data_IF_941972710214
#
_entry.id   IF_941972710214
#
_cell.length_a   1.000
_cell.length_b   1.000
_cell.length_c   1.000
_cell.angle_alpha   90.00
_cell.angle_beta   90.00
_cell.angle_gamma   90.00
#
_symmetry.space_group_name_H-M   'P 1'
#
loop_
_entity.id
_entity.type
_entity.pdbx_description
1 polymer ?
#
# COMPACT_ATOMS: atom_id res chain seq x y z
N UNK A 1 -49.21 23.43 -44.74
CA UNK A 1 -48.51 22.65 -43.49
C UNK A 1 -47.62 22.86 -42.91
N UNK A 2 -47.74 23.39 -41.01
CA UNK A 2 -46.38 23.98 -40.59
C UNK A 2 -45.23 23.42 -40.65
N UNK A 3 -44.21 23.90 -40.27
CA UNK A 3 -42.82 24.27 -39.68
C UNK A 3 -42.18 23.48 -39.60
N UNK A 4 -40.94 23.31 -38.46
CA UNK A 4 -39.69 22.94 -39.28
C UNK A 4 -38.61 22.32 -37.79
N UNK A 5 -37.49 21.97 -38.77
CA UNK A 5 -35.86 21.80 -38.21
C UNK A 5 -35.86 20.44 -37.18
N UNK A 6 -35.03 20.49 -36.70
CA UNK A 6 -33.52 19.36 -36.85
C UNK A 6 -33.37 18.06 -35.81
N UNK A 7 -32.30 17.28 -35.94
CA UNK A 7 -31.68 17.02 -34.84
C UNK A 7 -31.10 15.37 -35.75
N UNK A 8 -30.21 15.49 -35.34
CA UNK A 8 -29.15 15.38 -34.30
C UNK A 8 -27.44 15.13 -35.29
N UNK A 9 -26.24 16.30 -34.34
CA UNK A 9 -25.08 15.88 -34.17
C UNK A 9 -25.11 14.84 -33.29
N UNK A 10 -24.27 13.75 -34.35
CA UNK A 10 -23.82 12.90 -33.20
C UNK A 10 -22.25 12.89 -33.31
N UNK A 11 -21.72 13.79 -32.36
CA UNK A 11 -20.69 14.07 -31.55
C UNK A 11 -19.91 12.79 -31.34
N UNK A 12 -18.89 12.28 -31.98
CA UNK A 12 -18.34 10.89 -31.17
C UNK A 12 -18.35 11.34 -28.96
N UNK A 13 -19.21 10.36 -28.65
CA UNK A 13 -18.91 10.43 -26.83
C UNK A 13 -17.48 10.60 -26.92
N UNK A 14 -17.31 10.91 -25.82
CA UNK A 14 -15.59 10.94 -25.42
C UNK A 14 -15.74 9.27 -24.61
N UNK A 15 -15.16 8.48 -25.61
CA UNK A 15 -15.08 7.23 -24.43
C UNK A 15 -14.83 6.95 -23.13
N UNK A 16 -15.79 6.08 -22.62
CA UNK A 16 -15.73 6.21 -21.16
C UNK A 16 -14.56 4.67 -21.16
N UNK A 17 -13.49 4.81 -20.58
CA UNK A 17 -12.53 3.78 -20.79
C UNK A 17 -13.45 2.77 -19.55
N UNK A 18 -13.56 2.05 -20.31
CA UNK A 18 -14.17 0.43 -19.54
C UNK A 18 -12.46 0.36 -18.53
N UNK A 19 -12.59 1.02 -17.42
CA UNK A 19 -11.34 0.47 -16.79
C UNK A 19 -11.27 -0.90 -16.72
N UNK A 20 -10.08 -1.72 -17.05
CA UNK A 20 -10.33 -3.09 -16.33
C UNK A 20 -10.02 -3.22 -15.36
N UNK A 21 -10.47 -4.04 -14.10
CA UNK A 21 -10.31 -4.28 -12.89
C UNK A 21 -8.32 -4.42 -12.62
N UNK A 22 -8.01 -5.02 -13.61
CA UNK A 22 -6.57 -4.57 -13.62
C UNK A 22 -5.68 -3.37 -13.64
N UNK A 23 -6.22 -2.29 -14.68
CA UNK A 23 -5.89 -0.98 -14.75
C UNK A 23 -6.19 -0.20 -13.57
N UNK A 24 -7.57 -0.41 -12.55
CA UNK A 24 -7.56 0.52 -11.20
C UNK A 24 -6.81 -0.64 -10.60
N UNK A 25 -6.73 -2.10 -10.54
CA UNK A 25 -5.57 -2.08 -9.18
C UNK A 25 -4.23 -1.48 -9.20
N UNK A 26 -3.44 -1.25 -10.87
CA UNK A 26 -2.34 -0.61 -11.19
C UNK A 26 -2.13 0.65 -10.63
N UNK A 27 -3.51 1.62 -10.84
CA UNK A 27 -3.74 2.66 -10.04
C UNK A 27 -3.31 3.13 -8.58
N UNK A 28 -4.36 2.41 -8.16
CA UNK A 28 -4.26 2.05 -6.29
C UNK A 28 -2.72 1.62 -5.67
N UNK A 29 -1.96 1.05 -6.68
CA UNK A 29 -0.56 0.54 -6.46
C UNK A 29 0.23 1.88 -6.75
N UNK A 30 0.03 2.64 -8.20
CA UNK A 30 0.70 3.86 -7.98
C UNK A 30 0.84 5.34 -7.19
N UNK A 31 -0.62 5.21 -6.47
CA UNK A 31 -1.29 6.23 -6.28
C UNK A 31 -0.60 5.82 -4.36
N UNK A 32 -0.73 4.73 -4.02
CA UNK A 32 -0.57 4.25 -3.26
C UNK A 32 1.49 3.82 -2.66
N UNK A 33 1.54 3.93 -4.57
CA UNK A 33 3.57 3.83 -3.96
C UNK A 33 4.37 5.53 -3.93
N UNK A 34 3.26 6.53 -4.41
CA UNK A 34 3.61 7.87 -4.45
C UNK A 34 3.50 8.45 -3.14
N UNK A 35 2.40 7.71 -2.12
CA UNK A 35 2.62 8.58 -0.50
C UNK A 35 3.78 7.68 0.16
N UNK A 36 3.51 6.79 -0.13
CA UNK A 36 4.99 5.98 0.25
C UNK A 36 6.47 6.40 0.43
N UNK A 37 6.38 7.48 -0.99
CA UNK A 37 7.77 8.23 -0.69
C UNK A 37 7.33 9.12 0.63
N UNK A 38 6.74 9.71 0.71
CA UNK A 38 6.44 10.67 1.75
C UNK A 38 7.03 10.12 3.27
N UNK A 39 7.06 8.72 3.20
CA UNK A 39 7.30 8.38 4.24
C UNK A 39 9.00 7.59 4.79
N UNK A 40 9.53 8.58 4.77
CA UNK A 40 11.18 8.89 4.89
C UNK A 40 11.59 9.05 6.28
N UNK A 41 10.88 8.96 7.22
CA UNK A 41 10.60 9.23 8.77
C UNK A 41 9.74 8.11 9.70
N UNK A 42 9.68 8.25 11.09
CA UNK A 42 8.87 8.27 11.91
C UNK A 42 7.77 8.78 11.89
N UNK A 43 6.95 8.63 11.05
CA UNK A 43 5.89 9.45 11.28
C UNK A 43 4.56 9.18 11.63
N UNK A 44 4.63 9.26 12.64
CA UNK A 44 2.69 8.93 13.22
C UNK A 44 1.73 9.05 11.85
N UNK A 45 1.64 10.49 11.76
CA UNK A 45 0.36 11.04 10.67
C UNK A 45 0.34 10.07 9.46
N UNK A 46 1.63 9.99 8.66
CA UNK A 46 1.57 9.18 7.51
C UNK A 46 1.43 7.96 7.79
N UNK A 47 2.00 6.94 8.49
CA UNK A 47 1.54 5.30 8.93
C UNK A 47 0.25 5.55 9.19
N UNK A 48 -0.43 6.35 9.74
CA UNK A 48 -1.77 6.64 10.13
C UNK A 48 -2.55 6.77 8.75
N UNK A 49 -2.25 7.85 7.57
CA UNK A 49 -2.97 7.93 6.41
C UNK A 49 -2.86 6.50 5.53
N UNK A 50 -1.46 6.28 5.16
CA UNK A 50 -1.02 5.14 5.07
C UNK A 50 -1.96 3.87 5.10
N UNK A 51 -2.53 3.33 6.32
CA UNK A 51 -3.40 2.60 7.16
C UNK A 51 -4.58 2.76 6.44
N UNK A 52 -4.79 3.68 6.72
CA UNK A 52 -6.38 4.25 6.58
C UNK A 52 -6.84 4.27 4.85
N UNK A 53 -5.71 4.39 4.11
CA UNK A 53 -5.88 4.52 2.63
C UNK A 53 -6.10 2.69 2.54
N UNK A 54 -5.07 1.83 3.40
CA UNK A 54 -5.23 0.37 3.14
C UNK A 54 -6.63 -0.06 3.41
N UNK A 55 -7.16 0.32 4.28
CA UNK A 55 -8.04 0.11 5.35
C UNK A 55 -9.41 0.25 4.48
N UNK A 56 -9.06 1.38 3.50
CA UNK A 56 -10.25 1.71 2.57
C UNK A 56 -9.97 1.06 1.06
N UNK A 57 -9.22 0.55 0.54
CA UNK A 57 -8.35 -0.47 -0.72
C UNK A 57 -8.52 -1.60 -0.13
N UNK A 58 -9.05 -2.09 0.71
CA UNK A 58 -8.98 -4.00 1.03
C UNK A 58 -9.18 -4.76 -0.37
N UNK A 59 -9.87 -4.58 -0.92
CA UNK A 59 -10.21 -5.15 -2.74
C UNK A 59 -8.95 -4.47 -3.43
N UNK A 60 -7.90 -3.78 -3.05
CA UNK A 60 -6.74 -4.18 -3.45
C UNK A 60 -5.35 -3.91 -2.87
N UNK A 61 -5.87 -4.80 -1.66
CA UNK A 61 -4.53 -5.21 -0.66
C UNK A 61 -3.80 -6.04 -1.50
N UNK A 62 -3.79 -7.16 -2.54
CA UNK A 62 -2.45 -7.47 -2.86
C UNK A 62 -1.56 -6.75 -3.60
N UNK A 63 -2.40 -5.56 -4.21
CA UNK A 63 -1.71 -4.25 -4.39
C UNK A 63 -0.68 -3.27 -3.94
N UNK A 64 -1.40 -3.13 -2.78
CA UNK A 64 -0.64 -1.88 -1.67
C UNK A 64 0.03 -2.78 -1.09
N UNK A 65 0.40 -4.59 -0.79
CA UNK A 65 1.46 -4.88 -0.14
C UNK A 65 2.71 -5.02 -1.20
N UNK A 66 1.76 -5.56 -2.23
CA UNK A 66 3.56 -5.23 -3.45
C UNK A 66 3.87 -4.11 -3.91
N UNK A 67 3.70 -2.63 -3.41
CA UNK A 67 3.59 -1.28 -3.03
C UNK A 67 4.73 -1.19 -1.77
N UNK A 68 4.56 -2.00 -0.75
CA UNK A 68 5.16 -1.93 0.20
C UNK A 68 6.19 -2.83 0.25
N UNK A 69 6.10 -4.05 -0.11
CA UNK A 69 7.30 -4.85 -0.37
C UNK A 69 8.28 -3.91 -1.02
N UNK A 70 8.41 -3.68 -2.13
CA UNK A 70 9.12 -2.87 -3.85
C UNK A 70 9.72 -2.07 -2.65
N UNK A 71 9.29 -1.23 -2.34
CA UNK A 71 9.18 0.41 -1.35
C UNK A 71 10.48 -0.33 0.19
N UNK A 72 10.32 -1.29 0.48
CA UNK A 72 11.64 -1.80 1.36
C UNK A 72 12.77 -2.67 0.98
N UNK A 73 12.33 -3.18 -0.19
CA UNK A 73 13.51 -3.90 -1.59
C UNK A 73 14.26 -2.46 -1.25
N UNK A 74 13.51 -1.77 -2.18
CA UNK A 74 14.15 -0.41 -2.81
C UNK A 74 14.53 0.52 -2.13
N UNK A 75 14.16 1.16 -0.61
CA UNK A 75 13.96 2.26 0.02
C UNK A 75 15.91 2.15 0.54
N UNK A 76 16.37 3.54 0.99
CA UNK A 76 17.29 3.51 2.10
C UNK A 76 16.83 3.13 2.99
N UNK A 77 18.28 2.10 3.65
CA UNK A 77 18.09 1.59 5.30
C UNK A 77 17.29 2.36 6.40
N UNK A 78 17.81 3.85 6.11
CA UNK A 78 17.61 4.34 7.19
C UNK A 78 15.79 4.98 7.16
N UNK A 79 15.14 4.37 6.16
CA UNK A 79 13.78 4.51 6.21
C UNK A 79 13.02 3.05 5.62
N UNK A 80 13.75 2.41 6.36
CA UNK A 80 13.45 0.41 6.47
C UNK A 80 12.58 0.76 7.75
N UNK A 81 12.99 1.41 8.79
CA UNK A 81 12.21 1.39 10.00
C UNK A 81 10.40 1.86 9.72
N UNK A 82 10.69 2.83 9.74
CA UNK A 82 9.20 3.61 8.69
C UNK A 82 8.05 2.36 8.89
N UNK A 83 9.08 2.33 7.19
CA UNK A 83 8.09 1.14 6.41
C UNK A 83 7.46 -0.60 7.31
N UNK A 84 8.67 -0.80 8.39
CA UNK A 84 8.43 -2.09 9.23
C UNK A 84 7.16 -1.03 10.05
N UNK A 85 6.84 -0.15 11.08
CA UNK A 85 5.90 0.07 11.63
C UNK A 85 4.68 0.18 10.39
N UNK A 86 4.64 0.83 9.45
CA UNK A 86 3.32 0.89 8.35
C UNK A 86 2.89 -0.50 8.44
N UNK A 87 3.85 -1.23 8.09
CA UNK A 87 3.54 -3.07 8.14
C UNK A 87 2.34 -3.35 9.10
N UNK A 88 3.34 -3.22 10.29
CA UNK A 88 2.91 -3.91 12.01
C UNK A 88 1.34 -2.62 12.23
N UNK A 89 1.36 -1.61 11.55
CA UNK A 89 -0.27 -0.92 11.37
C UNK A 89 -1.19 -1.76 11.26
N UNK A 90 -0.80 -1.74 9.28
CA UNK A 90 -2.07 -2.70 8.82
C UNK A 90 -1.98 -3.88 9.31
N UNK A 91 -1.49 -4.77 9.61
CA UNK A 91 -1.42 -6.49 10.59
C UNK A 91 -2.27 -6.25 11.78
N UNK A 92 -2.29 -4.96 12.48
CA UNK A 92 -2.86 -4.55 13.79
C UNK A 92 -3.95 -4.15 13.36
N UNK A 93 -4.39 -3.41 12.83
CA UNK A 93 -5.64 -2.23 12.80
C UNK A 93 -6.39 -2.31 11.37
N UNK A 94 -6.11 -3.19 10.47
CA UNK A 94 -6.94 -3.38 9.37
C UNK A 94 -7.42 -4.80 9.33
N UNK A 95 -8.51 -4.81 9.17
CA UNK A 95 -9.37 -6.27 9.12
C UNK A 95 -9.25 -6.66 7.78
N UNK A 96 -9.00 -7.74 7.32
CA UNK A 96 -8.76 -8.04 5.68
C UNK A 96 -7.62 -9.30 5.29
N UNK A 97 -7.37 -9.55 4.43
CA UNK A 97 -6.55 -10.19 3.91
C UNK A 97 -5.30 -10.42 4.03
N UNK A 98 -4.84 -8.97 4.47
CA UNK A 98 -3.30 -8.63 4.38
C UNK A 98 -2.50 -10.00 5.59
N UNK A 99 -2.78 -10.38 6.86
CA UNK A 99 -2.05 -11.16 7.26
C UNK A 99 -1.44 -12.26 6.03
N UNK A 100 -2.56 -12.73 5.40
CA UNK A 100 -2.77 -14.06 4.34
C UNK A 100 -1.96 -13.15 3.32
N UNK A 101 -1.66 -12.32 3.10
CA UNK A 101 -0.92 -11.91 1.84
C UNK A 101 0.68 -11.67 2.02
N UNK A 102 0.59 -11.03 3.68
CA UNK A 102 2.24 -10.64 3.61
C UNK A 102 2.78 -12.19 4.43
N UNK A 103 2.29 -12.98 4.52
CA UNK A 103 2.46 -14.95 5.03
C UNK A 103 3.69 -15.35 4.16
N UNK A 104 3.51 -15.28 3.04
CA UNK A 104 4.64 -15.83 1.99
C UNK A 104 6.14 -15.48 2.07
N UNK A 105 5.74 -13.85 1.93
CA UNK A 105 7.22 -12.98 2.07
C UNK A 105 7.32 -11.56 3.25
N UNK A 106 6.69 -12.28 4.30
CA UNK A 106 7.52 -10.98 5.35
C UNK A 106 8.80 -12.11 6.16
N UNK A 107 8.98 -13.50 6.01
CA UNK A 107 9.96 -13.38 6.55
C UNK A 107 11.47 -12.97 5.99
N UNK A 108 11.22 -13.00 4.27
CA UNK A 108 12.16 -12.49 3.42
C UNK A 108 12.41 -11.27 3.08
N UNK A 109 11.67 -10.35 4.00
CA UNK A 109 11.40 -8.72 3.78
C UNK A 109 11.79 -8.28 4.73
N UNK A 110 11.35 -9.52 6.03
CA UNK A 110 11.98 -8.72 6.97
C UNK A 110 13.53 -8.88 7.47
N UNK A 111 13.93 -10.02 7.22
CA UNK A 111 15.33 -10.76 7.25
C UNK A 111 15.87 -9.67 6.44
N UNK A 112 16.01 -9.54 4.54
CA UNK A 112 16.60 -8.77 4.17
C UNK A 112 16.63 -7.21 4.31
N UNK A 113 15.52 -6.45 5.59
CA UNK A 113 15.53 -5.56 5.44
C UNK A 113 16.33 -5.23 7.00
N UNK A 114 16.19 -6.40 7.80
CA UNK A 114 17.32 -6.31 9.36
C UNK A 114 18.58 -6.63 9.00
N UNK A 115 18.96 -6.99 7.64
CA UNK A 115 20.65 -6.97 7.13
C UNK A 115 21.19 -5.89 7.06
N UNK A 116 20.29 -4.93 6.80
CA UNK A 116 20.48 -3.40 6.05
C UNK A 116 20.64 -2.57 7.10
N UNK A 117 19.64 -2.56 8.37
CA UNK A 117 19.71 -1.45 9.40
C UNK A 117 20.68 -1.36 10.37
N UNK A 118 21.21 -0.42 10.96
CA UNK A 118 22.32 -0.59 11.94
C UNK A 118 21.61 -1.00 13.39
N UNK A 119 22.31 -0.85 14.57
CA UNK A 119 22.35 -1.76 15.41
C UNK A 119 20.99 -1.08 16.34
N UNK A 120 20.68 0.21 16.17
CA UNK A 120 19.14 0.59 16.77
C UNK A 120 18.36 0.25 16.10
N UNK A 121 18.25 0.45 15.02
CA UNK A 121 16.66 -0.29 14.55
C UNK A 121 16.99 -1.27 14.67
N UNK A 122 17.99 -2.33 14.46
CA UNK A 122 17.87 -3.77 14.70
C UNK A 122 16.90 -4.10 15.72
N UNK A 123 17.01 -3.54 17.11
CA UNK A 123 16.53 -3.83 18.63
C UNK A 123 14.81 -3.15 17.82
N UNK A 124 14.67 -2.28 17.16
CA UNK A 124 13.39 -2.04 17.05
C UNK A 124 12.65 -2.87 15.90
N UNK A 125 13.26 -3.44 15.24
CA UNK A 125 12.96 -4.59 14.22
C UNK A 125 12.31 -5.67 15.20
N UNK A 126 13.47 -6.40 15.85
CA UNK A 126 13.07 -7.60 17.08
C UNK A 126 12.37 -6.58 17.62
N UNK A 127 11.53 -5.99 18.22
CA UNK A 127 10.46 -5.84 19.38
C UNK A 127 9.62 -5.70 18.42
N UNK A 128 9.30 -5.24 16.61
CA UNK A 128 7.99 -5.47 16.09
C UNK A 128 7.55 -7.16 15.49
N UNK A 129 9.08 -7.39 15.75
CA UNK A 129 8.93 -9.14 15.81
C UNK A 129 8.03 -9.91 16.89
N UNK A 130 8.40 -9.13 18.20
CA UNK A 130 7.64 -9.46 19.38
C UNK A 130 6.59 -9.35 19.12
N UNK A 131 5.86 -8.30 19.10
CA UNK A 131 4.70 -7.81 18.80
C UNK A 131 3.36 -8.90 18.02
N UNK A 132 4.26 -9.46 17.29
CA UNK A 132 3.56 -10.26 16.41
C UNK A 132 3.36 -11.47 16.97
N UNK A 133 4.49 -12.25 17.74
CA UNK A 133 4.28 -13.23 18.35
C UNK A 133 3.67 -13.02 19.66
N UNK A 134 3.49 -12.27 20.25
CA UNK A 134 2.51 -11.88 21.30
C UNK A 134 0.99 -11.15 20.76
N UNK A 135 0.61 -11.37 19.99
CA UNK A 135 -0.82 -11.35 19.33
C UNK A 135 -1.14 -12.87 19.17
N UNK A 136 -1.35 -13.64 19.40
CA UNK A 136 -1.90 -14.99 18.73
C UNK A 136 -3.34 -14.47 18.06
N UNK A 137 -3.29 -14.20 16.76
CA UNK A 137 -4.48 -14.25 15.79
C UNK A 137 -5.31 -14.65 16.30
#
# INVERSE_FOLDING_TARGET
>A
MTSPTPLSSTAPQPTNPTTTPAAALDQIKQEYRASLQDLTFNSKPIITNLTIIAQENVNAAQAIVGAIEEQMRDANPKHLLPLLYLTDSILKNVSGPYPAIFAPNIVNTFSSSYARVDNDDKARFLRVLQTWRSHPG
#
